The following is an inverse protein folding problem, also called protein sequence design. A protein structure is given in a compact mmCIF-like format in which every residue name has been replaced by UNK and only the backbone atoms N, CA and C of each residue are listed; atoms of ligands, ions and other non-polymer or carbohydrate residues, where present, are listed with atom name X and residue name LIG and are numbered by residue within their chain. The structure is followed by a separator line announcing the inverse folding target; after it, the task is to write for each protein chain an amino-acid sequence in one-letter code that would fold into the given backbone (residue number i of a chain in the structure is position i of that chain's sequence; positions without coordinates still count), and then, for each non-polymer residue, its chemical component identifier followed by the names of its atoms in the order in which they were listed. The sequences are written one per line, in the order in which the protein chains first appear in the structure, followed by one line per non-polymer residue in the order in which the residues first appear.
data_IF_113445277396
#
_entry.id   IF_113445277396
#
_cell.length_a   1.000
_cell.length_b   1.000
_cell.length_c   1.000
_cell.angle_alpha   90.00
_cell.angle_beta   90.00
_cell.angle_gamma   90.00
#
_symmetry.space_group_name_H-M   'P 1'
#
loop_
_entity.id
_entity.type
_entity.pdbx_description
1 polymer ?
#
# COMPACT_ATOMS: atom_id res chain seq x y z
N UNK A 1 -25.11 2.86 -27.69
CA UNK A 1 -24.93 1.78 -26.57
C UNK A 1 -23.13 1.83 -26.52
N UNK A 2 -22.33 2.52 -25.48
CA UNK A 2 -20.98 2.59 -25.23
C UNK A 2 -20.95 3.20 -23.42
N UNK A 3 -21.22 2.62 -23.25
CA UNK A 3 -20.85 2.70 -21.43
C UNK A 3 -19.34 2.66 -21.14
N UNK A 4 -18.23 3.16 -21.89
CA UNK A 4 -16.60 2.27 -21.56
C UNK A 4 -15.93 3.75 -21.08
N UNK A 5 -16.15 4.30 -20.26
CA UNK A 5 -15.89 6.05 -19.43
C UNK A 5 -15.78 5.89 -18.19
N UNK A 6 -16.43 5.26 -17.54
CA UNK A 6 -15.84 5.00 -15.80
C UNK A 6 -15.47 4.31 -15.10
N UNK A 7 -14.83 3.31 -15.76
CA UNK A 7 -12.96 2.50 -15.40
C UNK A 7 -11.91 3.42 -15.71
N UNK A 8 -11.32 4.55 -14.97
CA UNK A 8 -11.21 4.44 -13.58
C UNK A 8 -10.53 5.95 -13.01
N UNK A 9 -11.18 6.53 -12.74
CA UNK A 9 -10.67 7.86 -12.69
C UNK A 9 -10.36 7.52 -11.35
N UNK A 10 -10.66 7.05 -10.05
CA UNK A 10 -9.96 6.82 -8.87
C UNK A 10 -8.58 6.12 -9.31
N UNK A 11 -8.38 5.51 -10.27
CA UNK A 11 -6.40 5.04 -10.58
C UNK A 11 -5.84 6.16 -11.22
N UNK A 12 -6.82 6.87 -12.17
CA UNK A 12 -5.71 8.47 -12.49
C UNK A 12 -5.29 9.47 -10.98
N UNK A 13 -6.13 9.35 -10.21
CA UNK A 13 -5.94 10.41 -9.32
C UNK A 13 -4.62 9.72 -8.40
N UNK A 14 -4.08 8.71 -8.28
CA UNK A 14 -3.08 8.07 -7.45
C UNK A 14 -1.71 8.81 -8.17
N UNK A 15 -1.46 8.64 -9.23
CA UNK A 15 -0.44 9.44 -9.92
C UNK A 15 0.03 10.49 -10.01
N UNK A 16 -1.09 11.50 -9.03
CA UNK A 16 -1.02 12.76 -8.41
C UNK A 16 -0.08 12.97 -7.25
N UNK A 17 1.11 13.64 -7.17
CA UNK A 17 1.60 13.75 -5.89
C UNK A 17 0.82 14.21 -5.25
N UNK A 18 -0.47 14.73 -5.01
CA UNK A 18 -1.17 15.63 -3.61
C UNK A 18 -2.01 14.09 -3.27
N UNK A 19 -1.88 13.05 -4.11
CA UNK A 19 -2.47 12.24 -3.66
C UNK A 19 -1.59 10.82 -2.92
N UNK A 20 -0.57 10.94 -3.51
CA UNK A 20 0.55 10.00 -2.77
C UNK A 20 1.03 10.43 -1.28
N UNK A 21 0.73 12.26 -0.64
CA UNK A 21 0.76 12.86 0.42
C UNK A 21 -0.05 12.50 0.64
N UNK A 22 -1.50 12.24 0.74
CA UNK A 22 -2.80 12.06 0.61
C UNK A 22 -2.64 10.25 1.88
N UNK A 23 -1.89 9.37 1.12
CA UNK A 23 -1.67 8.18 1.63
C UNK A 23 -0.48 8.02 2.73
N UNK A 24 0.39 8.96 2.34
CA UNK A 24 1.77 9.15 3.21
C UNK A 24 0.78 10.14 4.56
N UNK A 25 0.00 10.99 4.62
CA UNK A 25 -0.70 11.58 5.78
C UNK A 25 -1.68 10.54 6.58
N UNK A 26 -2.22 9.58 6.00
CA UNK A 26 -2.68 8.71 6.50
C UNK A 26 -2.04 7.41 7.34
N UNK A 27 -0.78 7.37 7.10
CA UNK A 27 0.10 6.12 7.43
C UNK A 27 0.89 6.83 8.23
N UNK A 28 1.09 8.17 8.44
CA UNK A 28 1.47 8.77 9.63
C UNK A 28 0.41 8.80 10.73
N UNK A 29 -1.12 8.93 10.64
CA UNK A 29 -2.02 8.36 11.48
C UNK A 29 -2.09 7.11 11.80
N UNK A 30 -1.61 6.30 10.54
CA UNK A 30 -1.38 5.01 10.78
C UNK A 30 -0.81 4.16 11.64
N UNK A 31 0.09 5.05 11.55
CA UNK A 31 1.49 4.35 12.88
C UNK A 31 1.49 4.07 14.36
N UNK A 32 -0.21 4.45 14.47
CA UNK A 32 -0.79 4.49 15.90
C UNK A 32 -1.67 3.45 15.85
N UNK A 33 -2.21 2.48 14.71
CA UNK A 33 -2.64 1.70 14.81
C UNK A 33 -2.36 0.48 14.04
N UNK A 34 -1.49 0.12 13.71
CA UNK A 34 -1.11 -1.74 13.49
C UNK A 34 0.78 -1.59 13.36
N UNK A 35 0.58 -2.71 14.15
CA UNK A 35 2.78 -3.33 14.16
C UNK A 35 3.03 -3.23 13.20
N UNK A 36 3.09 -3.59 11.63
CA UNK A 36 3.38 -3.64 10.37
C UNK A 36 3.84 -2.23 10.01
N UNK A 37 2.82 -1.19 10.09
CA UNK A 37 2.89 0.00 9.51
C UNK A 37 4.25 0.85 10.44
N UNK A 38 4.13 0.32 11.97
CA UNK A 38 5.48 1.05 12.78
C UNK A 38 6.73 0.20 12.08
N UNK A 39 6.67 -0.77 12.36
CA UNK A 39 7.63 -2.06 11.73
C UNK A 39 8.79 -1.27 10.03
N UNK A 40 7.44 -0.95 9.22
CA UNK A 40 8.14 -0.86 7.89
C UNK A 40 8.56 0.74 7.77
N UNK A 41 7.90 1.70 8.64
CA UNK A 41 8.17 3.30 8.60
C UNK A 41 9.36 3.72 9.94
N UNK A 42 9.84 2.39 10.65
CA UNK A 42 11.16 2.68 11.36
C UNK A 42 12.11 2.24 11.23
N UNK A 43 12.29 1.00 9.64
CA UNK A 43 12.97 0.60 9.31
C UNK A 43 13.04 -1.08 10.90
N UNK A 44 12.11 -1.23 11.52
CA UNK A 44 11.56 -2.71 12.29
C UNK A 44 11.77 -3.96 11.04
N UNK A 45 11.50 -4.94 11.90
CA UNK A 45 10.91 -5.99 10.98
C UNK A 45 9.91 -6.53 11.17
N UNK A 46 8.87 -7.38 10.01
CA UNK A 46 7.82 -7.63 9.92
C UNK A 46 7.69 -9.45 10.33
N UNK A 47 7.24 -10.13 10.89
CA UNK A 47 8.01 -11.68 11.29
C UNK A 47 6.04 -12.38 11.15
N UNK A 48 6.00 -13.39 11.06
CA UNK A 48 4.70 -14.27 11.28
C UNK A 48 3.62 -13.77 11.22
N UNK A 49 2.69 -13.86 12.02
CA UNK A 49 0.78 -13.27 11.71
C UNK A 49 0.87 -12.02 11.42
N UNK A 50 1.80 -10.73 11.19
CA UNK A 50 1.91 -9.58 10.85
C UNK A 50 2.18 -9.68 9.74
N UNK A 51 2.82 -10.70 8.67
CA UNK A 51 3.49 -10.21 7.36
C UNK A 51 1.89 -10.12 6.65
N UNK A 52 0.89 -11.26 7.24
CA UNK A 52 -0.56 -10.85 6.20
C UNK A 52 -1.75 -9.90 6.65
N UNK A 53 -1.24 -9.34 7.94
CA UNK A 53 -2.24 -8.82 8.50
C UNK A 53 -2.23 -7.16 8.00
N UNK A 54 -3.75 -7.11 7.82
CA UNK A 54 -4.42 -5.84 7.00
C UNK A 54 -4.60 -4.91 7.64
N UNK A 55 -4.98 -3.26 7.16
CA UNK A 55 -5.25 -2.17 7.99
C UNK A 55 -6.63 -2.16 7.68
N UNK A 56 -6.92 -0.89 8.13
CA UNK A 56 -8.17 -0.15 7.71
C UNK A 56 -8.81 -0.13 6.41
N UNK A 57 -7.36 -0.04 5.76
CA UNK A 57 -7.88 0.09 4.32
C UNK A 57 -7.58 -1.20 3.37
N UNK A 58 -7.73 -2.15 4.01
CA UNK A 58 -7.24 -3.38 3.86
C UNK A 58 -5.82 -3.94 2.98
N UNK A 59 -5.10 -2.70 3.06
CA UNK A 59 -3.30 -2.91 2.96
C UNK A 59 -3.22 -4.00 3.55
N UNK A 60 -2.29 -4.70 2.80
CA UNK A 60 -1.13 -5.30 3.71
C UNK A 60 -0.21 -4.40 3.72
N UNK A 61 1.39 -5.29 4.53
CA UNK A 61 2.26 -4.62 4.82
C UNK A 61 3.15 -4.69 3.21
N UNK A 62 2.92 -4.99 2.22
CA UNK A 62 3.53 -4.59 1.05
C UNK A 62 2.96 -3.86 0.31
N UNK A 63 1.56 -3.25 0.59
CA UNK A 63 1.26 -2.16 -0.20
C UNK A 63 2.41 -0.75 0.62
N UNK A 64 2.13 -0.73 2.31
CA UNK A 64 3.06 0.27 2.42
C UNK A 64 4.29 0.44 2.55
N UNK A 65 4.93 -0.87 2.64
CA UNK A 65 6.26 -0.90 2.02
C UNK A 65 6.63 -0.63 0.47
N UNK A 66 5.86 -0.87 -0.24
CA UNK A 66 5.77 -0.17 -1.70
C UNK A 66 5.49 1.72 -2.09
N UNK A 67 4.46 1.79 -0.64
CA UNK A 67 4.13 3.44 -0.76
C UNK A 67 5.67 4.23 -0.40
N UNK A 68 6.28 3.61 0.28
CA UNK A 68 7.62 4.37 1.20
C UNK A 68 8.70 3.83 0.37
N UNK A 69 8.73 2.98 -0.32
CA UNK A 69 10.07 2.52 -1.03
C UNK A 69 10.71 1.76 -0.57
N UNK A 70 10.71 1.05 0.79
CA UNK A 70 11.35 0.33 1.41
C UNK A 70 11.59 -0.90 0.90
N UNK A 71 12.90 -0.73 0.41
CA UNK A 71 13.69 -1.98 -0.49
C UNK A 71 13.72 -3.32 0.38
N UNK A 72 13.91 -2.70 1.50
CA UNK A 72 14.69 -4.10 2.34
C UNK A 72 12.93 -4.63 3.09
N UNK A 73 12.29 -4.02 3.68
CA UNK A 73 10.80 -4.62 3.94
C UNK A 73 10.07 -5.26 2.68
N UNK A 74 10.38 -4.79 1.55
CA UNK A 74 9.60 -5.53 0.49
C UNK A 74 11.03 -7.10 0.06
N UNK A 75 11.78 -7.19 0.77
CA UNK A 75 12.95 -8.22 0.48
C UNK A 75 12.42 -9.17 1.26
N UNK A 76 11.98 -8.57 2.56
CA UNK A 76 11.55 -9.63 3.83
C UNK A 76 10.20 -10.00 4.10
N UNK A 77 9.36 -10.05 3.13
CA UNK A 77 7.97 -9.79 3.16
C UNK A 77 7.74 -10.94 1.89
N UNK A 78 6.57 -11.76 2.35
CA UNK A 78 5.99 -12.86 1.38
C UNK A 78 5.55 -11.86 0.12
N UNK A 79 5.96 -11.84 -0.79
CA UNK A 79 5.42 -11.19 -2.16
C UNK A 79 3.87 -11.62 -2.84
N UNK A 80 4.35 -13.01 -3.04
CA UNK A 80 3.65 -13.53 -3.51
C UNK A 80 2.13 -13.65 -4.15
N UNK A 81 1.46 -13.55 -3.08
CA UNK A 81 -0.12 -13.61 -3.48
C UNK A 81 -0.08 -11.58 -3.06
N UNK A 82 0.61 -11.54 -2.63
CA UNK A 82 0.28 -10.62 -1.61
C UNK A 82 0.37 -8.83 -3.13
N UNK A 83 1.15 -9.15 -4.16
CA UNK A 83 1.33 -8.33 -5.05
C UNK A 83 0.08 -8.22 -6.03
N UNK A 84 -0.84 -8.72 -5.78
CA UNK A 84 -1.99 -9.26 -6.72
C UNK A 84 -3.07 -8.73 -5.99
N UNK A 85 -3.08 -8.78 -4.19
CA UNK A 85 -4.42 -8.13 -3.61
C UNK A 85 -4.71 -6.91 -4.11
N UNK A 86 -6.06 -6.25 -3.56
CA UNK A 86 -6.28 -5.10 -3.92
C UNK A 86 -6.88 -4.82 -2.23
N UNK A 87 -6.56 -3.27 -2.00
CA UNK A 87 -7.33 -2.36 -0.96
C UNK A 87 -8.53 -2.04 -1.37
N UNK A 88 -8.85 -1.43 -0.17
CA UNK A 88 -10.84 -1.06 -0.14
C UNK A 88 -10.44 0.03 -1.12
N UNK A 89 -9.34 0.69 -1.69
CA UNK A 89 -9.79 1.62 -2.72
C UNK A 89 -9.35 1.11 -4.15
N UNK A 90 -8.82 0.00 -4.59
CA UNK A 90 -9.03 -1.29 -5.51
C UNK A 90 -7.71 -1.46 -5.95
N UNK A 91 -6.72 -0.83 -5.15
CA UNK A 91 -4.85 -0.71 -5.58
C UNK A 91 -4.27 -2.11 -4.98
N UNK A 92 -2.95 -2.12 -6.02
CA UNK A 92 -2.23 -3.50 -5.53
C UNK A 92 -1.18 -2.66 -5.18
N UNK A 93 -0.66 -3.37 -4.65
CA UNK A 93 1.07 -2.92 -3.50
C UNK A 93 1.79 -1.94 -5.18
N UNK A 94 2.13 -2.73 -6.49
CA UNK A 94 2.89 -2.54 -7.12
C UNK A 94 2.28 -1.13 -7.88
N UNK A 95 0.89 -0.81 -7.76
CA UNK A 95 0.45 0.53 -8.15
C UNK A 95 0.52 1.71 -7.42
N UNK A 96 1.20 1.44 -6.07
CA UNK A 96 1.68 2.29 -4.77
C UNK A 96 3.05 2.50 -5.51
N UNK A 97 4.16 1.58 -5.84
CA UNK A 97 5.37 1.63 -6.25
C UNK A 97 5.57 2.49 -7.84
N UNK A 98 4.26 2.21 -9.16
CA UNK A 98 4.22 2.70 -10.39
C UNK A 98 4.29 4.20 -10.04
N UNK A 99 5.08 5.17 -9.87
CA UNK A 99 5.09 6.55 -10.29
C UNK A 99 5.62 6.73 -11.30
N UNK A 100 4.70 6.66 -12.53
CA UNK A 100 4.33 7.39 -13.94
C UNK A 100 3.93 8.83 -13.84
#
# INVERSE_FOLDING_TARGET
MSARRNENVVVRLYGKADYVEMLNFFDEFGAWSHVPHCAILNGGKIEGEHEKALDKLERTPVHVAALHGEDDALRNLPLNEAVRMKDKLGMTPVMYGDRT
#
